data_IF_820815100238
#
_entry.id   IF_820815100238
#
_cell.length_a   1.000
_cell.length_b   1.000
_cell.length_c   1.000
_cell.angle_alpha   90.00
_cell.angle_beta   90.00
_cell.angle_gamma   90.00
#
_symmetry.space_group_name_H-M   'P 1'
#
loop_
_entity.id
_entity.type
_entity.pdbx_description
1 polymer ?
#
# COMPACT_ATOMS: atom_id res chain seq x y z
N UNK A 1 53.25 -17.28 -43.06
CA UNK A 1 52.45 -17.94 -42.59
C UNK A 1 52.09 -17.90 -41.18
N UNK A 2 51.05 -17.76 -40.82
CA UNK A 2 50.24 -17.62 -39.16
C UNK A 2 50.66 -16.87 -38.14
N UNK A 3 50.38 -16.59 -37.24
CA UNK A 3 48.94 -15.84 -37.41
C UNK A 3 48.71 -14.80 -35.96
N UNK A 4 47.53 -14.04 -35.79
CA UNK A 4 47.61 -12.60 -35.22
C UNK A 4 46.33 -13.51 -34.09
N UNK A 5 47.00 -13.00 -32.59
CA UNK A 5 45.92 -13.16 -31.44
C UNK A 5 45.26 -12.32 -30.92
N UNK A 6 44.08 -11.79 -31.60
CA UNK A 6 43.11 -11.22 -30.98
C UNK A 6 42.08 -11.62 -30.00
N UNK A 7 43.13 -10.67 -28.73
CA UNK A 7 42.16 -11.32 -27.41
C UNK A 7 40.86 -10.88 -27.42
N UNK A 8 40.04 -11.36 -27.48
CA UNK A 8 38.42 -10.81 -26.91
C UNK A 8 38.00 -10.87 -25.84
N UNK A 9 38.07 -9.88 -25.33
CA UNK A 9 37.24 -9.90 -23.64
C UNK A 9 35.54 -10.17 -23.30
N UNK A 10 35.12 -10.56 -23.64
CA UNK A 10 33.58 -10.57 -23.44
C UNK A 10 33.25 -9.90 -22.03
N UNK A 11 32.80 -8.67 -21.90
CA UNK A 11 32.41 -7.79 -20.88
C UNK A 11 31.11 -8.17 -20.75
N UNK A 12 31.05 -8.90 -19.54
CA UNK A 12 29.08 -9.77 -19.10
C UNK A 12 28.36 -8.58 -18.35
N UNK A 13 27.93 -7.74 -19.65
CA UNK A 13 26.86 -6.33 -19.09
C UNK A 13 25.77 -7.30 -18.42
N UNK A 14 25.54 -7.60 -16.56
CA UNK A 14 24.74 -7.81 -16.12
C UNK A 14 23.60 -6.44 -15.80
N UNK A 15 22.48 -6.41 -17.09
CA UNK A 15 21.98 -5.53 -16.06
C UNK A 15 21.03 -5.98 -15.27
N UNK A 16 21.07 -5.55 -14.41
CA UNK A 16 20.45 -5.65 -12.85
C UNK A 16 19.13 -4.52 -13.32
N UNK A 17 18.22 -5.06 -13.82
CA UNK A 17 16.66 -4.32 -13.58
C UNK A 17 16.50 -4.33 -12.22
N UNK A 18 16.89 -3.41 -11.31
CA UNK A 18 16.29 -3.26 -9.98
C UNK A 18 14.26 -2.92 -10.31
N UNK A 19 13.96 -3.73 -10.27
CA UNK A 19 12.30 -3.64 -9.70
C UNK A 19 12.30 -2.85 -8.25
N UNK A 20 12.82 -2.01 -7.97
CA UNK A 20 12.72 -1.42 -6.74
C UNK A 20 11.32 -0.83 -6.77
N UNK A 21 10.29 -0.71 -5.85
CA UNK A 21 9.25 -0.44 -5.62
C UNK A 21 9.26 1.19 -5.68
N UNK A 22 8.12 1.53 -6.56
CA UNK A 22 8.28 3.15 -6.41
C UNK A 22 8.31 3.50 -5.10
N UNK A 23 8.78 4.72 -5.04
CA UNK A 23 8.55 5.23 -3.87
C UNK A 23 7.40 5.34 -2.68
N UNK A 24 7.00 4.93 -1.07
CA UNK A 24 5.45 4.69 -0.80
C UNK A 24 5.57 6.31 -0.72
N UNK A 25 4.04 5.96 -0.83
CA UNK A 25 3.17 7.44 -0.87
C UNK A 25 2.28 7.59 0.54
N UNK A 26 2.39 8.60 1.49
CA UNK A 26 1.15 8.84 2.22
C UNK A 26 0.03 9.81 1.83
N UNK A 27 -0.99 8.91 1.12
CA UNK A 27 -1.86 9.46 1.03
C UNK A 27 -2.89 10.29 1.91
N UNK A 28 -3.30 11.35 1.71
CA UNK A 28 -4.44 11.74 2.52
C UNK A 28 -5.61 12.37 1.91
N UNK A 29 -7.05 12.21 3.20
CA UNK A 29 -8.04 12.56 2.86
C UNK A 29 -8.94 13.57 3.93
N UNK A 30 -9.72 14.16 3.79
CA UNK A 30 -10.88 14.87 4.54
C UNK A 30 -12.27 13.98 4.64
N UNK A 31 -12.48 13.39 5.87
CA UNK A 31 -13.44 12.32 6.32
C UNK A 31 -13.76 13.00 7.44
N UNK A 32 -15.23 13.43 8.05
CA UNK A 32 -15.89 13.46 8.68
C UNK A 32 -15.09 15.14 9.31
N UNK A 33 -14.79 16.35 8.15
CA UNK A 33 -14.07 17.02 8.31
C UNK A 33 -12.72 17.36 9.08
N UNK A 34 -11.87 15.63 9.41
CA UNK A 34 -10.95 15.55 9.94
C UNK A 34 -10.10 14.99 8.57
N UNK A 35 -8.86 14.91 9.14
CA UNK A 35 -7.46 14.64 7.91
C UNK A 35 -7.70 12.63 8.50
N UNK A 36 -7.55 11.98 7.20
CA UNK A 36 -7.21 10.50 7.59
C UNK A 36 -5.92 10.08 6.46
N UNK A 37 -5.41 9.18 6.99
CA UNK A 37 -4.09 9.20 6.05
C UNK A 37 -4.01 7.79 6.07
N UNK A 38 -3.72 7.11 4.88
CA UNK A 38 -2.83 5.83 4.44
C UNK A 38 -1.10 5.86 4.02
N UNK A 39 -0.67 4.80 4.00
CA UNK A 39 0.62 4.82 3.29
C UNK A 39 0.22 3.36 2.08
N UNK A 40 0.29 3.81 1.37
CA UNK A 40 0.39 3.29 -0.12
C UNK A 40 1.52 2.83 -0.68
N UNK A 41 1.91 1.58 -0.93
CA UNK A 41 3.31 0.64 -1.37
C UNK A 41 2.60 0.53 -2.75
N UNK A 42 3.30 0.71 -4.09
CA UNK A 42 3.02 0.89 -5.18
C UNK A 42 4.48 0.17 -5.66
N UNK A 43 4.45 -1.05 -6.68
CA UNK A 43 5.35 -1.92 -7.00
C UNK A 43 5.89 -0.91 -8.49
N UNK A 44 6.85 -1.36 -8.71
CA UNK A 44 7.43 -0.18 -9.80
C UNK A 44 6.87 -1.39 -11.30
N UNK A 45 6.25 -2.31 -10.82
CA UNK A 45 5.96 -3.70 -12.02
C UNK A 45 4.35 -2.89 -12.08
N UNK A 46 3.64 -2.20 -11.26
CA UNK A 46 2.53 -1.85 -11.45
C UNK A 46 2.68 -0.41 -11.74
N UNK A 47 3.48 0.44 -12.07
CA UNK A 47 3.14 1.36 -12.14
C UNK A 47 2.77 1.79 -13.76
N UNK A 48 2.15 2.79 -14.02
CA UNK A 48 0.93 2.94 -15.25
C UNK A 48 -0.06 2.29 -15.57
N UNK A 49 -0.37 1.41 -15.24
CA UNK A 49 -1.64 0.44 -15.17
C UNK A 49 -2.24 -0.10 -14.18
N UNK A 50 -3.66 -0.15 -13.85
CA UNK A 50 -4.54 -0.52 -12.96
C UNK A 50 -3.91 -1.52 -12.32
N UNK A 51 -3.81 -2.13 -11.01
CA UNK A 51 -3.42 -3.44 -10.18
C UNK A 51 -4.22 -3.75 -9.49
N UNK A 52 -3.89 -4.99 -8.85
CA UNK A 52 -4.89 -5.00 -7.52
C UNK A 52 -4.88 -4.85 -6.60
N UNK A 53 -5.27 -4.13 -5.90
CA UNK A 53 -5.25 -3.97 -3.99
C UNK A 53 -5.34 -4.71 -3.41
N UNK A 54 -4.53 -4.56 -1.51
CA UNK A 54 -4.92 -5.25 -0.80
C UNK A 54 -5.08 -4.27 0.17
N UNK A 55 -6.18 -4.20 1.02
CA UNK A 55 -6.31 -3.00 2.12
C UNK A 55 -5.89 -3.54 3.47
N UNK A 56 -4.49 -3.06 4.05
CA UNK A 56 -3.73 -4.16 5.01
C UNK A 56 -4.57 -2.97 6.52
N UNK A 57 -5.48 -3.71 7.42
CA UNK A 57 -5.77 -3.17 8.58
C UNK A 57 -5.07 -3.60 10.12
N UNK A 58 -4.06 -3.02 10.63
CA UNK A 58 -3.42 -2.70 12.01
C UNK A 58 -4.29 -3.18 12.97
N UNK A 59 -4.00 -3.71 13.73
CA UNK A 59 -4.26 -4.39 15.17
C UNK A 59 -4.80 -2.99 16.00
N UNK A 60 -5.80 -3.38 17.27
CA UNK A 60 -6.09 -2.27 18.44
C UNK A 60 -4.24 -2.18 19.00
N UNK A 61 -4.56 -0.56 19.10
CA UNK A 61 -3.39 -0.31 19.86
C UNK A 61 -1.74 0.16 18.68
N UNK A 62 -2.34 -0.42 17.47
CA UNK A 62 -1.24 0.40 16.58
C UNK A 62 -0.86 0.82 15.59
N UNK A 63 -0.09 1.06 15.07
CA UNK A 63 0.11 2.48 13.99
C UNK A 63 0.63 1.91 12.55
N UNK A 64 -0.12 2.41 11.38
CA UNK A 64 0.59 2.75 10.26
C UNK A 64 1.84 2.05 9.78
N UNK A 65 2.41 3.02 10.55
CA UNK A 65 4.21 2.75 10.13
C UNK A 65 4.75 1.41 10.59
N UNK A 66 4.31 1.13 11.95
CA UNK A 66 5.22 -0.21 12.47
C UNK A 66 3.62 -1.79 11.92
N UNK A 67 2.76 -1.61 11.57
CA UNK A 67 2.05 -2.40 10.61
C UNK A 67 2.39 -2.67 9.45
N UNK A 68 3.15 -1.77 8.65
CA UNK A 68 3.66 -1.95 7.16
C UNK A 68 4.84 -2.46 7.22
N UNK A 69 5.91 -2.22 8.34
CA UNK A 69 7.29 -2.69 8.67
C UNK A 69 7.33 -4.66 9.01
N UNK A 70 5.82 -4.44 9.92
CA UNK A 70 6.05 -5.86 10.28
C UNK A 70 5.56 -7.13 9.83
N UNK A 71 4.66 -6.78 9.25
CA UNK A 71 3.73 -7.90 8.27
C UNK A 71 4.60 -8.30 6.97
N UNK A 72 5.13 -7.73 6.29
CA UNK A 72 5.96 -8.07 5.17
C UNK A 72 5.37 -8.03 3.72
N UNK A 73 4.43 -7.46 3.77
CA UNK A 73 3.75 -7.00 2.95
C UNK A 73 3.92 -6.69 1.56
N UNK A 74 4.89 -5.34 1.83
CA UNK A 74 5.36 -4.43 0.55
C UNK A 74 6.82 -5.68 -0.21
N UNK A 75 7.05 -6.58 0.71
CA UNK A 75 7.59 -7.55 -0.55
C UNK A 75 7.16 -8.67 -1.37
N UNK A 76 5.85 -9.18 -0.60
CA UNK A 76 4.64 -9.87 -1.39
C UNK A 76 3.96 -9.26 -2.49
N UNK A 77 3.75 -7.47 -2.57
CA UNK A 77 3.33 -6.93 -3.29
C UNK A 77 4.32 -6.80 -4.22
N UNK A 78 5.87 -5.98 -4.12
CA UNK A 78 6.94 -6.30 -4.84
C UNK A 78 6.59 -7.57 -6.06
N UNK A 79 6.53 -8.76 -5.38
CA UNK A 79 7.37 -9.92 -6.00
C UNK A 79 5.76 -10.48 -6.88
N UNK A 80 4.27 -10.38 -6.60
CA UNK A 80 3.34 -10.84 -6.82
C UNK A 80 2.13 -9.31 -7.64
N UNK A 81 2.93 -8.37 -8.02
CA UNK A 81 2.64 -7.28 -8.51
C UNK A 81 1.26 -6.47 -8.27
N UNK A 82 0.81 -6.09 -6.67
CA UNK A 82 -0.53 -5.84 -6.47
C UNK A 82 0.07 -4.87 -5.28
N UNK A 83 -0.81 -3.52 -5.40
CA UNK A 83 -0.85 -2.45 -4.40
C UNK A 83 -1.18 -2.53 -3.34
N UNK A 84 -0.35 -1.77 -1.90
CA UNK A 84 -1.08 -2.13 -0.91
C UNK A 84 -1.51 -0.77 -0.57
N UNK A 85 -2.11 -0.57 0.55
CA UNK A 85 -2.88 0.16 0.87
C UNK A 85 -3.21 0.06 2.46
N UNK A 86 -2.26 1.04 3.48
CA UNK A 86 -2.06 0.56 5.07
C UNK A 86 -2.63 1.88 5.47
N UNK A 87 -4.22 1.81 5.80
CA UNK A 87 -5.18 2.98 6.43
C UNK A 87 -4.45 3.22 7.94
N UNK A 88 -4.49 4.58 8.10
CA UNK A 88 -4.07 4.58 10.17
C UNK A 88 -5.59 4.71 10.88
N UNK A 89 -6.06 3.88 11.84
CA UNK A 89 -6.76 4.06 11.95
C UNK A 89 -7.25 5.44 13.10
N UNK A 90 -8.51 5.99 13.83
CA UNK A 90 -8.20 6.84 14.67
C UNK A 90 -8.05 6.40 16.27
N UNK A 91 -7.36 7.10 16.96
CA UNK A 91 -6.80 7.02 18.11
C UNK A 91 -6.18 5.28 18.39
N UNK A 92 -6.06 4.78 17.11
CA UNK A 92 -5.39 3.58 17.07
C UNK A 92 -6.53 2.25 17.23
N UNK A 93 -7.45 3.06 17.16
CA UNK A 93 -8.63 1.96 17.04
C UNK A 93 -9.85 2.04 16.20
N UNK A 94 -10.09 1.04 14.95
CA UNK A 94 -11.47 0.82 14.08
C UNK A 94 -12.78 1.19 15.27
N UNK A 95 -13.44 1.81 14.21
CA UNK A 95 -14.71 1.64 14.71
C UNK A 95 -15.81 0.18 14.18
N UNK A 96 -15.78 -0.89 15.15
CA UNK A 96 -16.29 -1.74 15.04
C UNK A 96 -17.79 -2.34 14.57
N UNK A 97 -18.40 -1.31 14.74
CA UNK A 97 -19.99 -1.13 14.38
C UNK A 97 -20.94 -2.53 15.71
N UNK A 98 -19.95 -2.41 17.05
CA UNK A 98 -20.62 -2.79 17.99
C UNK A 98 -19.79 -2.24 19.59
N UNK A 99 -20.48 -2.39 20.46
CA UNK A 99 -20.01 -1.53 21.69
C UNK A 99 -19.25 -2.85 22.31
N UNK A 100 -17.82 -2.75 21.64
CA UNK A 100 -16.53 -3.89 22.00
C UNK A 100 -15.82 -3.00 23.16
N UNK A 101 -15.90 -2.03 22.83
CA UNK A 101 -14.67 -0.84 23.38
C UNK A 101 -15.26 0.32 23.12
N UNK A 102 -15.12 1.29 24.25
CA UNK A 102 -15.33 3.11 23.46
C UNK A 102 -14.81 3.03 21.91
N UNK A 103 -15.83 3.34 21.09
CA UNK A 103 -15.28 4.01 19.65
C UNK A 103 -14.52 5.05 19.42
N UNK A 104 -13.68 5.57 18.98
CA UNK A 104 -12.96 6.40 18.54
C UNK A 104 -14.50 7.57 18.04
N UNK A 105 -13.57 9.00 18.31
CA UNK A 105 -14.67 10.12 17.87
C UNK A 105 -13.54 10.98 16.84
N UNK A 106 -14.25 11.40 15.89
CA UNK A 106 -13.84 12.46 14.98
C UNK A 106 -14.70 13.69 15.25
N UNK A 107 -14.64 14.96 15.73
CA UNK A 107 -15.90 15.95 15.81
C UNK A 107 -16.73 15.67 16.81
N UNK A 108 -16.72 15.00 17.23
CA UNK A 108 -17.75 14.50 18.48
C UNK A 108 -18.68 13.41 18.01
N UNK A 109 -18.45 13.27 16.80
CA UNK A 109 -19.42 11.94 15.92
C UNK A 109 -18.46 10.87 15.80
N UNK A 110 -18.92 9.71 16.10
CA UNK A 110 -18.60 7.87 15.73
C UNK A 110 -17.53 8.35 14.39
N UNK A 111 -16.46 7.82 13.68
CA UNK A 111 -15.70 7.40 13.33
C UNK A 111 -16.14 6.89 12.09
N UNK A 112 -15.89 6.75 10.82
CA UNK A 112 -16.48 6.84 9.49
C UNK A 112 -15.06 5.74 8.75
N UNK A 113 -15.15 4.69 9.08
CA UNK A 113 -13.82 4.16 8.34
C UNK A 113 -14.44 3.46 7.49
N UNK A 114 -15.46 3.31 7.53
CA UNK A 114 -15.96 2.67 5.80
C UNK A 114 -16.23 3.62 4.89
N UNK A 115 -16.93 4.90 5.23
CA UNK A 115 -16.46 5.81 4.34
C UNK A 115 -14.92 6.54 4.18
N UNK A 116 -14.28 6.32 4.71
CA UNK A 116 -12.71 6.22 4.62
C UNK A 116 -11.83 5.54 3.57
N UNK A 117 -12.03 4.34 4.06
CA UNK A 117 -11.70 3.09 3.28
C UNK A 117 -12.31 3.06 1.70
N UNK A 118 -13.93 3.58 1.68
CA UNK A 118 -14.60 3.62 0.27
C UNK A 118 -13.83 4.80 -0.18
N UNK A 119 -13.75 6.28 0.19
CA UNK A 119 -12.90 7.38 -0.42
C UNK A 119 -11.41 6.86 -0.78
N UNK A 120 -10.63 6.11 -0.12
CA UNK A 120 -9.33 5.68 -0.68
C UNK A 120 -9.48 4.87 -1.87
N UNK A 121 -10.46 3.95 -1.95
CA UNK A 121 -10.63 3.25 -2.97
C UNK A 121 -11.02 4.03 -4.08
N UNK A 122 -11.85 5.13 -4.09
CA UNK A 122 -12.87 5.37 -5.09
C UNK A 122 -11.54 6.62 -5.78
N UNK A 123 -10.88 7.29 -4.68
CA UNK A 123 -9.40 7.98 -5.46
C UNK A 123 -8.40 6.95 -6.55
N UNK A 124 -7.78 5.91 -5.77
CA UNK A 124 -6.86 5.37 -6.27
C UNK A 124 -7.39 4.67 -7.53
N UNK A 125 -8.83 4.27 -7.49
CA UNK A 125 -9.36 4.00 -8.94
C UNK A 125 -9.61 5.01 -9.83
N UNK A 126 -9.71 6.09 -9.11
CA UNK A 126 -9.73 7.57 -10.17
C UNK A 126 -8.99 7.88 -10.88
N UNK A 127 -7.52 7.83 -10.15
CA UNK A 127 -6.10 7.67 -10.57
C UNK A 127 -5.63 6.82 -11.17
N UNK A 128 -6.51 5.65 -11.81
CA UNK A 128 -5.92 4.64 -12.51
C UNK A 128 -4.82 3.55 -11.87
N UNK A 129 -4.93 3.61 -10.51
CA UNK A 129 -3.65 2.76 -10.48
C UNK A 129 -4.44 1.79 -9.60
N UNK A 130 -5.76 1.66 -8.82
CA UNK A 130 -6.45 0.09 -8.64
C UNK A 130 -7.31 -0.24 -10.06
N UNK A 131 -7.00 -1.33 -9.71
CA UNK A 131 -8.11 -2.62 -10.46
C UNK A 131 -9.38 -2.49 -9.83
N UNK A 132 -10.73 -1.53 -9.84
CA UNK A 132 -11.93 -1.94 -8.90
C UNK A 132 -12.56 -3.39 -8.44
N UNK A 133 -12.36 -4.57 -9.62
CA UNK A 133 -12.83 -5.87 -9.47
C UNK A 133 -12.14 -6.82 -8.96
N UNK A 134 -10.49 -5.55 -8.36
CA UNK A 134 -9.87 -6.66 -7.54
C UNK A 134 -9.18 -6.17 -6.34
N UNK A 135 -10.53 -5.49 -5.56
CA UNK A 135 -10.02 -5.08 -4.11
C UNK A 135 -9.82 -6.17 -3.02
N UNK A 136 -9.16 -6.08 -2.44
CA UNK A 136 -9.23 -7.02 -1.37
C UNK A 136 -9.06 -6.32 0.39
N UNK A 137 -8.99 -6.65 1.18
CA UNK A 137 -8.93 -6.44 2.28
C UNK A 137 -8.17 -7.47 3.41
N UNK A 138 -7.31 -7.63 4.08
CA UNK A 138 -6.64 -7.78 5.25
C UNK A 138 -6.63 -7.68 6.46
N UNK A 139 -5.78 -7.46 7.56
CA UNK A 139 -6.09 -7.07 8.71
C UNK A 139 -5.30 -7.89 9.77
N UNK A 140 -4.99 -7.39 11.03
CA UNK A 140 -4.58 -8.23 12.40
C UNK A 140 -4.99 -7.41 13.64
N UNK A 141 -5.14 -7.99 14.82
CA UNK A 141 -6.17 -7.64 15.48
C UNK A 141 -5.17 -6.97 17.00
#
# INVERSE_FOLDING_TARGET
MVKAFFRLTLALMILMSSTAAHVDETVTYTVQNATRTAILHEPAATVGHAAPLVIALHGSGDSVAHFQTSIGFDAVADRENFIVAYPEASDAHWNYGRPVRKMPLLNGQQVDDIGFVRTLIDDLVTRKLVDANRVYVTGFS
#
